data_IF_797895630392
#
_entry.id   IF_797895630392
#
_cell.length_a   1.000
_cell.length_b   1.000
_cell.length_c   1.000
_cell.angle_alpha   90.00
_cell.angle_beta   90.00
_cell.angle_gamma   90.00
#
_symmetry.space_group_name_H-M   'P 1'
#
loop_
_entity.id
_entity.type
_entity.pdbx_description
1 polymer ?
#
# COMPACT_ATOMS: atom_id res chain seq x y z
N UNK A 1 3.43 13.42 -27.65
CA UNK A 1 1.76 13.42 -27.76
C UNK A 1 1.37 13.63 -26.07
N UNK A 2 1.99 12.97 -25.07
CA UNK A 2 1.28 13.52 -23.73
C UNK A 2 1.43 14.92 -23.13
N UNK A 3 2.87 15.57 -23.41
CA UNK A 3 3.17 17.02 -23.33
C UNK A 3 1.65 17.79 -23.78
N UNK A 4 1.23 17.75 -24.92
CA UNK A 4 -0.16 18.35 -26.05
C UNK A 4 -1.19 17.80 -25.52
N UNK A 5 -1.09 16.71 -25.00
CA UNK A 5 -2.68 16.35 -24.51
C UNK A 5 -2.80 17.23 -22.88
N UNK A 6 -1.84 16.87 -22.42
CA UNK A 6 -2.17 17.66 -21.06
C UNK A 6 -2.28 18.94 -21.07
N UNK A 7 -1.58 19.21 -21.75
CA UNK A 7 -1.70 20.77 -21.93
C UNK A 7 -3.11 21.43 -22.65
N UNK A 8 -3.63 20.64 -23.66
CA UNK A 8 -4.78 21.71 -24.49
C UNK A 8 -6.28 21.17 -23.98
N UNK A 9 -5.87 19.73 -22.94
CA UNK A 9 -7.49 19.76 -22.68
C UNK A 9 -7.55 19.64 -21.32
N UNK A 10 -8.72 19.94 -20.61
CA UNK A 10 -9.16 20.57 -19.35
C UNK A 10 -9.22 19.12 -18.40
N UNK A 11 -9.72 18.09 -18.80
CA UNK A 11 -9.48 16.62 -18.12
C UNK A 11 -9.01 15.98 -19.21
N UNK A 12 -7.85 16.00 -19.26
CA UNK A 12 -6.88 14.89 -19.90
C UNK A 12 -7.31 13.01 -19.80
N UNK A 13 -7.32 12.43 -20.43
CA UNK A 13 -7.35 11.13 -20.13
C UNK A 13 -6.45 10.44 -21.32
N UNK A 14 -5.90 9.37 -20.97
CA UNK A 14 -5.31 8.68 -21.53
C UNK A 14 -5.75 7.26 -21.39
N UNK A 15 -5.38 6.08 -22.78
CA UNK A 15 -5.64 4.86 -22.15
C UNK A 15 -4.59 3.92 -22.67
N UNK A 16 -4.04 3.07 -22.22
CA UNK A 16 -2.85 2.50 -22.73
C UNK A 16 -2.94 0.93 -22.26
N UNK A 17 -1.95 -0.11 -23.16
CA UNK A 17 -1.80 -1.33 -22.65
C UNK A 17 0.12 -1.32 -23.11
N UNK A 18 0.72 -0.60 -22.52
CA UNK A 18 2.12 -0.46 -22.39
C UNK A 18 2.39 -1.98 -21.11
N UNK A 19 3.55 -2.38 -21.43
CA UNK A 19 4.00 -3.02 -20.35
C UNK A 19 3.57 -2.61 -19.04
N UNK A 20 3.31 -2.86 -17.84
CA UNK A 20 3.27 -2.55 -16.34
C UNK A 20 4.52 -2.45 -16.13
N UNK A 21 5.22 -3.16 -16.56
CA UNK A 21 7.13 -2.92 -15.93
C UNK A 21 7.84 -1.70 -16.82
N UNK A 22 7.11 -0.85 -17.83
CA UNK A 22 7.49 0.38 -18.59
C UNK A 22 7.90 1.36 -17.86
N UNK A 23 8.66 2.00 -17.17
CA UNK A 23 9.15 3.00 -16.37
C UNK A 23 8.97 4.09 -17.28
N UNK A 24 8.67 4.54 -18.86
CA UNK A 24 8.72 5.89 -19.22
C UNK A 24 7.73 6.47 -19.32
N UNK A 25 6.25 6.31 -19.14
CA UNK A 25 5.50 6.45 -18.93
C UNK A 25 5.73 7.14 -17.45
N UNK A 26 5.31 6.49 -16.79
CA UNK A 26 5.44 7.08 -15.07
C UNK A 26 6.40 8.00 -14.71
N UNK A 27 7.75 8.02 -15.16
CA UNK A 27 8.71 9.28 -15.60
C UNK A 27 8.01 10.37 -16.16
N UNK A 28 7.76 10.55 -17.55
CA UNK A 28 7.22 11.42 -17.97
C UNK A 28 6.30 12.17 -17.50
N UNK A 29 5.06 11.72 -17.15
CA UNK A 29 4.25 11.73 -16.33
C UNK A 29 4.70 12.55 -14.40
N UNK A 30 5.22 11.72 -14.00
CA UNK A 30 5.83 12.76 -13.21
C UNK A 30 6.45 14.11 -13.63
N UNK A 31 7.07 14.43 -14.03
CA UNK A 31 7.36 15.61 -14.96
C UNK A 31 6.76 16.25 -15.09
N UNK A 32 5.28 15.67 -16.08
CA UNK A 32 4.36 16.86 -16.62
C UNK A 32 3.50 17.47 -15.81
N UNK A 33 2.80 16.30 -15.01
CA UNK A 33 1.66 16.66 -14.17
C UNK A 33 1.84 18.23 -13.34
N UNK A 34 3.03 18.11 -12.60
CA UNK A 34 3.46 19.24 -12.11
C UNK A 34 3.29 21.04 -12.19
N UNK A 35 3.99 20.70 -13.97
CA UNK A 35 4.05 21.83 -14.84
C UNK A 35 2.77 22.32 -15.30
N UNK A 36 1.87 21.76 -15.18
CA UNK A 36 0.48 22.57 -15.55
C UNK A 36 -0.40 22.29 -14.67
N UNK A 37 -0.59 21.71 -13.73
CA UNK A 37 -1.10 21.89 -12.53
C UNK A 37 -2.71 20.99 -12.81
N UNK A 38 -2.59 20.03 -13.64
CA UNK A 38 -4.07 19.55 -13.85
C UNK A 38 -3.96 17.73 -13.64
N UNK A 39 -5.20 16.97 -13.39
CA UNK A 39 -5.53 16.20 -12.98
C UNK A 39 -5.70 15.00 -14.29
N UNK A 40 -4.36 13.94 -14.51
CA UNK A 40 -4.85 13.26 -15.21
C UNK A 40 -5.64 11.78 -15.41
N UNK A 41 -6.58 11.59 -16.15
CA UNK A 41 -7.27 10.03 -15.72
C UNK A 41 -6.33 9.10 -16.80
N UNK A 42 -5.64 8.14 -16.37
CA UNK A 42 -5.02 6.81 -16.93
C UNK A 42 -5.70 5.41 -16.85
N UNK A 43 -6.18 4.76 -17.47
CA UNK A 43 -7.02 3.51 -17.48
C UNK A 43 -5.55 2.90 -18.34
N UNK A 44 -5.20 1.71 -17.51
CA UNK A 44 -4.02 0.94 -18.16
C UNK A 44 -4.14 -0.43 -17.87
N UNK A 45 -4.51 -1.56 -19.25
CA UNK A 45 -4.43 -2.61 -18.95
C UNK A 45 -3.32 -3.26 -19.46
N UNK A 46 -3.34 -4.05 -18.07
CA UNK A 46 -1.61 -4.79 -17.77
C UNK A 46 -2.02 -6.33 -18.20
N UNK A 47 -1.14 -6.94 -18.32
CA UNK A 47 -0.93 -8.32 -19.49
C UNK A 47 -0.28 -9.18 -17.57
N UNK A 48 -0.94 -9.98 -17.15
CA UNK A 48 -0.22 -10.73 -16.02
C UNK A 48 0.06 -12.05 -16.45
N UNK A 49 0.86 -12.73 -16.14
CA UNK A 49 1.62 -14.29 -16.67
C UNK A 49 0.71 -14.90 -15.32
N UNK A 50 -0.09 -16.20 -15.78
CA UNK A 50 -0.35 -17.19 -15.02
C UNK A 50 0.45 -18.52 -14.45
N UNK A 51 2.18 -18.35 -14.89
CA UNK A 51 2.74 -18.93 -14.55
C UNK A 51 3.48 -18.78 -13.06
N UNK A 52 3.37 -19.39 -12.03
CA UNK A 52 4.30 -19.48 -10.99
C UNK A 52 6.10 -18.99 -11.33
N UNK A 53 6.33 -19.36 -12.15
CA UNK A 53 7.85 -18.72 -13.11
C UNK A 53 8.24 -17.66 -12.68
N UNK A 54 6.96 -16.93 -13.49
CA UNK A 54 6.69 -15.41 -13.96
C UNK A 54 5.78 -14.52 -12.72
N UNK A 55 6.07 -15.05 -11.53
CA UNK A 55 5.39 -14.27 -10.52
C UNK A 55 6.49 -12.84 -10.51
N UNK A 56 7.74 -12.84 -10.22
CA UNK A 56 8.35 -12.09 -10.28
C UNK A 56 8.09 -10.92 -11.28
N UNK A 57 7.75 -10.69 -12.27
CA UNK A 57 6.79 -10.02 -13.34
C UNK A 57 5.69 -9.34 -13.19
N UNK A 58 5.26 -9.67 -12.51
CA UNK A 58 3.66 -9.49 -11.97
C UNK A 58 4.23 -8.43 -10.52
N UNK A 59 5.02 -9.08 -9.97
CA UNK A 59 5.87 -8.28 -8.67
C UNK A 59 6.32 -6.84 -9.11
N UNK A 60 7.42 -6.66 -10.51
CA UNK A 60 7.89 -6.01 -10.83
C UNK A 60 7.30 -4.70 -11.83
N UNK A 61 5.92 -5.10 -12.36
CA UNK A 61 4.75 -4.21 -12.80
C UNK A 61 4.60 -3.15 -11.52
N UNK A 62 3.84 -4.22 -10.46
CA UNK A 62 3.33 -3.63 -9.18
C UNK A 62 4.30 -2.24 -8.70
N UNK A 63 5.61 -3.01 -8.61
CA UNK A 63 6.78 -1.78 -7.71
C UNK A 63 6.84 -0.59 -9.02
N UNK A 64 6.55 -0.90 -10.58
CA UNK A 64 6.40 0.58 -11.69
C UNK A 64 5.24 1.51 -11.19
N UNK A 65 3.90 0.71 -10.98
CA UNK A 65 2.46 1.51 -10.95
C UNK A 65 2.02 1.46 -9.72
N UNK A 66 2.56 1.08 -8.38
CA UNK A 66 2.01 1.99 -7.13
C UNK A 66 2.76 2.93 -6.80
N UNK A 67 3.61 3.77 -7.20
CA UNK A 67 4.09 5.15 -6.84
C UNK A 67 2.96 6.12 -8.06
N UNK A 68 2.73 5.71 -9.00
CA UNK A 68 1.64 6.25 -10.17
C UNK A 68 0.02 6.31 -9.18
N UNK A 69 -0.08 5.64 -8.61
CA UNK A 69 -1.61 5.26 -7.52
C UNK A 69 -1.78 6.67 -6.57
N UNK A 70 0.18 6.67 -5.81
CA UNK A 70 0.44 7.67 -4.77
C UNK A 70 0.51 8.70 -5.05
N UNK A 71 0.71 9.13 -6.63
CA UNK A 71 1.18 10.76 -7.12
C UNK A 71 -0.20 11.45 -7.25
N UNK A 72 0.10 12.55 -6.84
CA UNK A 72 -0.73 13.96 -6.55
C UNK A 72 -0.78 13.81 -8.75
N UNK A 73 -2.20 14.28 -8.85
CA UNK A 73 -2.51 15.02 -10.24
C UNK A 73 -3.00 13.95 -11.26
N UNK A 74 -2.71 12.59 -10.24
CA UNK A 74 -2.88 11.16 -11.72
C UNK A 74 -4.48 10.80 -10.91
N UNK A 75 -4.88 10.25 -11.60
CA UNK A 75 -5.72 9.20 -11.59
C UNK A 75 -5.95 7.74 -12.19
N UNK A 76 -5.22 7.14 -11.68
CA UNK A 76 -4.09 5.82 -12.11
C UNK A 76 -5.47 4.49 -11.72
N UNK A 77 -5.79 4.01 -12.82
CA UNK A 77 -6.70 2.94 -12.44
C UNK A 77 -6.60 1.96 -13.62
N UNK A 78 -5.87 0.83 -13.07
CA UNK A 78 -4.79 -0.39 -13.60
C UNK A 78 -6.01 -1.58 -13.87
N UNK A 79 -5.91 -1.99 -14.81
CA UNK A 79 -6.94 -3.47 -15.33
C UNK A 79 -6.05 -4.68 -15.43
N UNK A 80 -6.29 -5.37 -15.03
CA UNK A 80 -5.58 -7.03 -15.54
C UNK A 80 -6.51 -8.19 -16.23
N UNK A 81 -5.43 -8.67 -17.15
CA UNK A 81 -6.20 -9.87 -17.72
C UNK A 81 -4.70 -10.90 -17.51
N UNK A 82 -5.44 -12.19 -17.60
CA UNK A 82 -4.24 -13.16 -17.73
C UNK A 82 -4.44 -13.51 -19.42
N UNK A 83 -3.08 -13.96 -19.87
CA UNK A 83 -2.71 -14.81 -20.71
C UNK A 83 -1.94 -15.63 -20.73
N UNK A 84 -2.13 -16.91 -21.38
CA UNK A 84 -1.59 -18.23 -21.16
C UNK A 84 -0.66 -18.10 -22.90
N UNK A 85 -0.20 -16.96 -23.38
CA UNK A 85 1.01 -16.54 -24.13
C UNK A 85 2.22 -16.43 -23.32
N UNK A 86 3.36 -16.80 -23.57
CA UNK A 86 4.33 -15.71 -23.00
C UNK A 86 4.51 -14.79 -23.95
N UNK A 87 5.21 -13.26 -23.30
CA UNK A 87 5.33 -12.43 -24.06
C UNK A 87 6.36 -12.35 -25.01
N UNK A 88 7.36 -14.12 -25.40
CA UNK A 88 7.61 -14.40 -26.51
C UNK A 88 6.78 -14.89 -27.34
N UNK A 89 5.80 -15.48 -27.02
CA UNK A 89 4.86 -16.40 -27.88
C UNK A 89 3.58 -15.31 -28.53
N UNK A 90 3.48 -14.38 -28.15
CA UNK A 90 2.99 -13.34 -29.01
C UNK A 90 3.20 -13.10 -30.32
N UNK A 91 2.12 -13.43 -31.60
CA UNK A 91 2.58 -13.08 -32.95
C UNK A 91 3.40 -11.86 -32.81
N UNK A 92 4.36 -12.12 -34.01
CA UNK A 92 4.91 -10.88 -34.53
C UNK A 92 4.52 -9.64 -34.43
N UNK A 93 3.90 -8.65 -33.97
CA UNK A 93 3.24 -7.58 -33.96
C UNK A 93 4.46 -6.73 -34.01
N UNK A 94 4.37 -5.85 -34.93
CA UNK A 94 5.51 -4.88 -35.29
C UNK A 94 5.22 -3.50 -34.13
N UNK A 95 4.10 -3.09 -33.50
CA UNK A 95 3.62 -2.04 -32.63
C UNK A 95 2.71 -3.11 -32.12
N UNK A 96 2.88 -3.78 -30.90
CA UNK A 96 1.70 -4.00 -29.90
C UNK A 96 1.68 -3.23 -28.51
N UNK A 97 1.84 -2.47 -28.64
CA UNK A 97 1.66 -1.34 -27.71
C UNK A 97 1.33 -0.40 -28.30
N UNK A 98 0.04 0.70 -27.61
CA UNK A 98 -0.18 2.05 -27.96
C UNK A 98 -0.82 2.61 -26.66
N UNK A 99 -1.10 3.80 -26.87
CA UNK A 99 -1.30 5.32 -26.24
C UNK A 99 -2.20 5.73 -26.90
N UNK A 100 -3.50 5.74 -26.32
CA UNK A 100 -4.77 6.53 -27.36
C UNK A 100 -4.93 7.73 -26.03
N UNK A 101 -5.41 8.95 -26.55
CA UNK A 101 -5.65 9.77 -26.25
C UNK A 101 -6.92 10.62 -27.29
N UNK A 102 -7.53 11.56 -26.73
CA UNK A 102 -9.04 12.11 -27.37
C UNK A 102 -8.66 11.90 -28.77
N UNK A 103 -6.81 13.06 -28.80
CA UNK A 103 -6.84 12.93 -30.60
C UNK A 103 -5.80 12.60 -31.73
N UNK A 104 -5.25 11.10 -30.98
CA UNK A 104 -3.60 10.88 -31.08
C UNK A 104 -4.05 8.98 -30.83
N UNK A 105 -4.01 8.24 -31.74
CA UNK A 105 -3.28 7.52 -31.09
C UNK A 105 -1.66 7.39 -31.36
N UNK A 106 -1.10 6.99 -30.52
CA UNK A 106 0.43 6.47 -30.77
C UNK A 106 0.72 4.71 -30.15
N UNK A 107 0.80 4.01 -31.55
CA UNK A 107 1.21 2.50 -31.32
C UNK A 107 2.72 2.94 -31.15
N UNK A 108 2.96 2.05 -30.32
CA UNK A 108 4.58 1.69 -30.28
C UNK A 108 5.25 0.83 -30.32
N UNK A 109 6.61 -0.22 -30.78
CA UNK A 109 7.26 -0.84 -31.14
C UNK A 109 7.15 -1.59 -29.50
N UNK A 110 7.66 -3.09 -29.74
CA UNK A 110 8.27 -3.82 -28.43
C UNK A 110 9.07 -4.01 -27.52
N UNK A 111 9.86 -3.48 -27.97
CA UNK A 111 11.10 -2.35 -26.99
C UNK A 111 10.82 -0.76 -27.11
N UNK A 112 9.66 -0.37 -27.05
CA UNK A 112 9.24 1.09 -27.58
C UNK A 112 10.31 2.43 -27.46
N UNK A 113 11.21 1.76 -28.72
CA UNK A 113 12.23 2.30 -29.45
C UNK A 113 11.55 3.39 -30.59
N UNK A 114 10.49 2.96 -31.10
CA UNK A 114 9.74 3.45 -32.43
C UNK A 114 8.67 3.15 -32.22
N UNK A 115 7.79 4.56 -32.88
CA UNK A 115 6.02 4.13 -32.73
C UNK A 115 5.24 5.13 -34.20
N UNK A 116 4.19 4.84 -34.38
CA UNK A 116 3.58 5.49 -35.22
C UNK A 116 2.46 6.71 -34.62
N UNK A 117 2.52 7.78 -35.18
CA UNK A 117 1.48 8.68 -34.79
C UNK A 117 0.23 8.75 -35.77
N UNK A 118 -0.51 8.53 -35.45
CA UNK A 118 -2.20 8.17 -35.56
C UNK A 118 -3.26 9.80 -35.06
N UNK A 119 -3.83 10.39 -36.54
CA UNK A 119 -4.61 11.27 -35.75
C UNK A 119 -5.92 11.46 -36.54
N UNK A 120 -6.06 10.17 -37.48
CA UNK A 120 -7.13 9.73 -38.27
C UNK A 120 -8.40 9.40 -37.25
N UNK A 121 -8.99 9.85 -37.33
CA UNK A 121 -11.02 9.82 -36.41
C UNK A 121 -11.00 8.23 -36.70
N UNK A 122 -11.29 7.33 -37.77
CA UNK A 122 -11.46 6.36 -37.95
C UNK A 122 -10.70 5.34 -37.18
N UNK A 123 -9.17 5.49 -37.07
CA UNK A 123 -8.49 4.56 -36.40
C UNK A 123 -8.44 4.78 -34.89
N UNK A 124 -8.32 6.28 -34.52
CA UNK A 124 -8.70 6.27 -33.28
C UNK A 124 -10.19 5.73 -32.47
N UNK A 125 -11.11 5.63 -33.42
CA UNK A 125 -12.48 5.08 -33.19
C UNK A 125 -12.31 3.65 -32.91
N UNK A 126 -11.57 2.96 -33.68
CA UNK A 126 -10.93 1.71 -34.01
C UNK A 126 -10.26 0.92 -32.23
N UNK A 127 -9.13 1.49 -32.36
CA UNK A 127 -8.58 1.76 -31.06
C UNK A 127 -8.96 1.56 -29.70
N UNK A 128 -10.32 2.94 -29.66
CA UNK A 128 -10.73 2.81 -28.75
C UNK A 128 -11.57 2.08 -28.35
N UNK A 129 -12.19 1.56 -29.42
CA UNK A 129 -13.53 0.01 -29.32
C UNK A 129 -12.31 -1.03 -29.41
N UNK A 130 -11.54 -1.11 -29.58
CA UNK A 130 -10.71 -2.53 -28.76
C UNK A 130 -10.02 -2.64 -27.45
N UNK A 131 -9.81 -1.27 -27.26
CA UNK A 131 -9.55 -0.97 -25.91
C UNK A 131 -10.87 -1.53 -24.60
N UNK A 132 -11.77 -0.66 -25.53
CA UNK A 132 -12.84 -1.11 -24.28
C UNK A 132 -13.48 -2.92 -24.24
N UNK A 133 -13.59 -3.56 -25.80
CA UNK A 133 -13.47 -4.85 -25.34
C UNK A 133 -12.30 -5.46 -24.96
N UNK A 134 -11.29 -4.94 -24.39
CA UNK A 134 -10.08 -5.99 -23.62
C UNK A 134 -10.80 -5.60 -22.32
N UNK A 135 -11.16 -4.49 -21.97
CA UNK A 135 -11.46 -3.56 -20.69
C UNK A 135 -12.27 -4.70 -20.26
N UNK A 136 -13.72 -4.90 -20.65
CA UNK A 136 -14.75 -5.43 -20.54
C UNK A 136 -14.25 -7.25 -19.81
N UNK A 137 -13.29 -7.55 -20.87
CA UNK A 137 -12.62 -9.26 -20.25
C UNK A 137 -11.71 -9.14 -19.18
N UNK A 138 -11.18 -7.72 -18.25
CA UNK A 138 -10.13 -7.40 -17.10
C UNK A 138 -10.91 -7.19 -15.96
N UNK A 139 -10.30 -7.22 -15.19
CA UNK A 139 -10.62 -7.22 -13.96
C UNK A 139 -9.48 -5.69 -13.77
N UNK A 140 -9.88 -5.16 -12.35
CA UNK A 140 -9.71 -4.01 -11.80
C UNK A 140 -8.33 -4.72 -11.30
N UNK A 141 -7.19 -3.99 -10.98
CA UNK A 141 -5.89 -4.87 -10.11
C UNK A 141 -6.24 -4.45 -9.02
N UNK A 142 -6.89 -3.05 -8.57
CA UNK A 142 -6.97 -2.65 -7.39
C UNK A 142 -7.94 -1.80 -7.04
N UNK A 143 -8.04 -1.55 -5.49
CA UNK A 143 -9.04 -0.87 -5.42
C UNK A 143 -8.56 0.43 -4.47
N UNK A 144 -8.62 1.25 -5.08
CA UNK A 144 -7.99 2.71 -4.12
C UNK A 144 -8.88 3.67 -3.58
N UNK A 145 -8.63 4.26 -2.19
CA UNK A 145 -8.76 5.25 -1.88
C UNK A 145 -8.02 6.53 -1.33
N UNK A 146 -8.48 7.87 -1.65
CA UNK A 146 -7.41 8.64 -0.97
C UNK A 146 -8.18 10.01 0.22
N UNK A 147 -9.25 9.20 0.37
CA UNK A 147 -10.10 9.94 1.05
C UNK A 147 -10.03 9.05 2.57
N UNK A 148 -9.79 9.71 3.78
CA UNK A 148 -9.84 8.88 5.54
C UNK A 148 -11.28 7.54 5.37
N UNK A 149 -12.52 8.58 4.80
CA UNK A 149 -13.55 7.87 5.29
C UNK A 149 -14.13 6.73 4.47
N UNK A 150 -13.87 6.86 3.13
CA UNK A 150 -13.56 5.95 2.15
C UNK A 150 -12.91 4.76 2.56
N UNK A 151 -11.13 5.46 2.77
CA UNK A 151 -10.10 4.33 3.27
C UNK A 151 -10.89 3.40 4.65
N UNK A 152 -11.16 4.09 5.39
CA UNK A 152 -11.78 2.98 6.64
C UNK A 152 -12.94 2.60 6.30
N UNK A 153 -14.23 2.74 5.74
CA UNK A 153 -15.11 2.25 4.79
C UNK A 153 -14.80 1.20 4.16
N UNK A 154 -13.71 1.05 3.18
CA UNK A 154 -12.88 -0.07 2.29
C UNK A 154 -12.07 -1.00 3.24
N UNK A 155 -11.59 -0.55 4.51
CA UNK A 155 -10.50 -1.23 5.55
C UNK A 155 -11.50 -2.51 5.81
N UNK A 156 -12.72 -1.66 6.56
CA UNK A 156 -13.80 -2.37 7.53
C UNK A 156 -14.84 -3.28 6.46
N UNK A 157 -15.29 -3.12 5.26
CA UNK A 157 -16.09 -3.61 4.30
C UNK A 157 -15.32 -5.35 4.38
N UNK A 158 -14.14 -5.88 4.55
CA UNK A 158 -13.24 -6.84 4.30
C UNK A 158 -13.42 -8.18 5.63
N UNK A 159 -14.57 -8.21 6.21
CA UNK A 159 -14.29 -8.85 7.91
C UNK A 159 -14.61 -10.21 7.78
N UNK A 160 -16.04 -10.58 7.35
CA UNK A 160 -16.18 -11.39 7.56
C UNK A 160 -16.22 -12.63 7.97
N UNK A 161 -14.38 -13.30 7.38
CA UNK A 161 -14.09 -14.18 7.26
C UNK A 161 -12.34 -14.29 7.36
N UNK A 162 -11.77 -13.13 8.51
CA UNK A 162 -10.48 -13.00 8.77
C UNK A 162 -10.36 -14.25 9.67
N UNK A 163 -9.18 -15.31 9.10
CA UNK A 163 -8.82 -16.38 9.78
C UNK A 163 -7.26 -15.81 9.97
N UNK A 164 -7.04 -15.52 9.04
CA UNK A 164 -5.21 -14.90 9.16
C UNK A 164 -4.23 -13.51 8.67
N UNK A 165 -3.63 -12.85 9.54
CA UNK A 165 -2.98 -11.73 9.43
C UNK A 165 -2.04 -11.45 9.29
N UNK A 166 -0.99 -11.21 8.47
CA UNK A 166 0.50 -11.06 8.65
C UNK A 166 0.49 -9.21 8.12
N UNK A 167 1.46 -8.67 9.36
CA UNK A 167 1.12 -7.06 8.73
C UNK A 167 3.10 -6.66 8.75
N UNK A 168 3.27 -5.02 8.20
CA UNK A 168 4.45 -5.09 8.41
C UNK A 168 4.42 -3.34 8.49
N UNK A 169 4.82 -2.56 9.99
CA UNK A 169 4.69 -1.58 9.83
C UNK A 169 5.80 -0.67 11.01
N UNK A 170 6.34 -0.07 10.62
CA UNK A 170 7.34 1.08 11.59
C UNK A 170 7.34 0.80 12.88
N UNK A 171 6.12 0.47 13.73
CA UNK A 171 5.34 0.35 14.99
C UNK A 171 4.79 -0.68 15.33
N UNK A 172 4.95 -1.09 16.15
CA UNK A 172 3.71 -2.84 16.56
C UNK A 172 2.15 -1.91 16.63
N UNK A 173 1.51 -2.89 16.52
CA UNK A 173 -0.30 -2.59 16.39
C UNK A 173 -0.43 -1.59 17.01
N UNK A 174 -1.84 -0.51 17.35
CA UNK A 174 -2.20 -0.16 18.18
C UNK A 174 -2.49 -1.04 19.43
N UNK A 175 -3.38 -1.98 18.90
CA UNK A 175 -4.20 -3.11 19.94
C UNK A 175 -3.07 -3.63 21.01
N UNK A 176 -1.80 -4.12 20.11
CA UNK A 176 -0.82 -4.83 20.96
C UNK A 176 0.20 -3.51 22.50
N UNK A 177 -0.33 -2.48 22.27
CA UNK A 177 0.31 -1.60 23.28
C UNK A 177 -1.12 -1.21 24.22
N UNK A 178 -2.24 -1.17 24.11
CA UNK A 178 -3.10 -1.00 24.90
C UNK A 178 -4.34 -1.31 24.58
N UNK A 179 -5.09 -1.21 26.01
CA UNK A 179 -6.71 -1.71 25.95
C UNK A 179 -7.32 -0.84 24.95
N UNK A 180 -7.94 -2.08 24.61
CA UNK A 180 -8.89 -1.19 23.51
C UNK A 180 -10.19 -0.04 23.87
N UNK A 181 -10.17 -0.16 25.11
CA UNK A 181 -11.67 0.98 26.13
C UNK A 181 -10.77 2.12 26.03
N UNK A 182 -9.62 2.05 26.55
CA UNK A 182 -8.50 3.11 26.52
C UNK A 182 -8.08 3.97 24.78
N UNK A 183 -7.94 3.28 24.11
CA UNK A 183 -7.77 3.39 22.63
C UNK A 183 -9.26 4.59 22.27
N UNK A 184 -10.30 3.96 22.31
CA UNK A 184 -11.72 4.67 22.01
C UNK A 184 -12.19 5.69 23.08
N UNK A 185 -11.76 5.72 24.50
CA UNK A 185 -11.68 7.13 25.17
C UNK A 185 -10.84 8.02 24.35
N UNK A 186 -9.71 7.81 24.24
CA UNK A 186 -8.55 8.74 23.79
C UNK A 186 -9.02 9.45 22.64
N UNK A 187 -9.72 8.44 21.51
CA UNK A 187 -10.54 8.52 19.94
C UNK A 187 -11.22 9.60 20.37
N UNK A 188 -12.40 9.09 20.88
CA UNK A 188 -13.43 9.47 21.26
C UNK A 188 -13.33 11.40 22.05
N UNK A 189 -12.32 11.58 23.14
CA UNK A 189 -11.90 13.00 23.44
C UNK A 189 -10.98 14.11 22.57
N UNK A 190 -10.25 13.03 21.27
CA UNK A 190 -9.78 13.92 21.06
C UNK A 190 -9.91 14.06 19.71
N UNK A 191 -10.56 13.26 18.74
CA UNK A 191 -11.20 13.14 17.73
C UNK A 191 -12.62 12.83 17.28
N UNK A 192 -13.50 13.39 18.29
CA UNK A 192 -15.00 12.87 18.12
C UNK A 192 -15.77 12.93 16.68
N UNK A 193 -15.22 13.28 15.74
CA UNK A 193 -15.64 13.23 14.50
C UNK A 193 -15.71 11.82 14.12
N UNK A 194 -14.64 10.96 14.56
CA UNK A 194 -14.28 9.73 14.13
C UNK A 194 -15.27 8.57 15.18
N UNK A 195 -16.09 9.19 16.27
CA UNK A 195 -16.81 8.62 17.10
C UNK A 195 -17.84 7.37 16.56
N UNK A 196 -18.55 7.59 14.99
CA UNK A 196 -18.99 6.84 14.40
C UNK A 196 -18.86 5.65 14.18
N UNK A 197 -17.12 5.77 13.99
CA UNK A 197 -16.69 4.31 12.85
C UNK A 197 -16.02 3.69 14.08
N UNK A 198 -16.18 4.30 15.48
CA UNK A 198 -15.68 3.27 16.22
C UNK A 198 -16.34 2.12 16.83
N UNK A 199 -17.48 2.09 16.27
CA UNK A 199 -18.39 0.69 16.84
C UNK A 199 -18.00 -0.17 15.80
N UNK A 200 -18.23 0.43 14.41
CA UNK A 200 -17.45 -0.67 13.43
C UNK A 200 -15.63 -1.20 13.41
N UNK A 201 -15.18 -0.24 13.97
CA UNK A 201 -13.95 -0.62 14.54
C UNK A 201 -13.75 -1.64 15.45
N UNK A 202 -14.64 -0.98 16.97
CA UNK A 202 -14.86 -2.44 17.88
C UNK A 202 -14.78 -3.77 17.22
N UNK A 203 -15.93 -3.64 16.12
CA UNK A 203 -16.78 -5.22 15.88
C UNK A 203 -15.13 -5.67 15.01
N UNK A 204 -14.40 -4.77 14.47
CA UNK A 204 -13.37 -5.49 13.70
C UNK A 204 -12.32 -5.64 14.34
N UNK A 205 -11.91 -5.21 15.63
CA UNK A 205 -11.12 -5.64 16.75
C UNK A 205 -11.61 -7.03 17.16
N UNK A 206 -12.57 -7.59 17.10
CA UNK A 206 -13.10 -8.82 18.18
C UNK A 206 -12.93 -10.07 16.95
N UNK A 207 -13.23 -9.18 15.41
CA UNK A 207 -12.62 -10.66 14.56
C UNK A 207 -10.88 -10.21 14.30
N UNK A 208 -10.44 -9.69 14.49
CA UNK A 208 -8.93 -9.22 14.49
C UNK A 208 -8.16 -10.50 15.65
N UNK A 209 -8.97 -10.18 17.16
CA UNK A 209 -8.46 -10.67 17.82
C UNK A 209 -8.53 -12.31 18.17
N UNK A 210 -9.60 -12.88 16.55
CA UNK A 210 -9.37 -14.04 16.60
C UNK A 210 -8.51 -14.73 15.63
N UNK A 211 -8.07 -14.01 14.95
CA UNK A 211 -7.47 -14.43 13.73
C UNK A 211 -5.83 -14.77 14.53
N UNK A 212 -5.72 -15.44 13.48
CA UNK A 212 -3.78 -16.09 13.78
C UNK A 212 -2.97 -14.96 13.02
N UNK A 213 -2.12 -13.76 13.91
CA UNK A 213 -1.88 -12.83 13.64
C UNK A 213 -0.10 -13.13 13.64
N UNK A 214 0.37 -12.36 12.68
CA UNK A 214 2.15 -12.38 12.22
C UNK A 214 2.32 -11.26 11.95
N UNK A 215 2.93 -10.38 13.13
CA UNK A 215 3.38 -8.84 13.18
C UNK A 215 4.63 -8.34 12.96
N UNK A 216 4.63 -8.27 11.91
CA UNK A 216 6.23 -7.35 12.00
C UNK A 216 6.46 -6.23 12.20
N UNK A 217 7.43 -5.22 13.17
CA UNK A 217 7.50 -3.49 13.28
C UNK A 217 9.25 -3.54 13.16
N UNK A 218 9.73 -2.05 13.31
CA UNK A 218 11.06 -1.72 12.70
C UNK A 218 11.59 -1.30 14.18
N UNK A 219 12.77 -1.84 14.53
CA UNK A 219 13.44 -1.43 15.53
C UNK A 219 13.26 0.37 15.48
N UNK A 220 13.31 0.79 14.21
CA UNK A 220 13.85 2.52 14.31
C UNK A 220 12.16 2.81 14.92
N UNK A 221 11.22 2.28 13.67
CA UNK A 221 9.90 2.57 14.45
C UNK A 221 9.73 2.57 15.83
N UNK A 222 9.65 1.95 16.58
CA UNK A 222 10.03 0.87 18.07
C UNK A 222 10.29 2.51 18.76
N UNK A 223 11.69 2.97 18.27
CA UNK A 223 12.37 3.84 18.89
C UNK A 223 11.71 5.07 18.99
N UNK A 224 11.60 5.21 17.98
CA UNK A 224 10.63 6.75 17.88
C UNK A 224 9.28 7.00 18.42
N UNK A 225 8.62 5.98 18.45
CA UNK A 225 7.63 5.49 19.38
C UNK A 225 7.60 5.84 21.15
N UNK A 226 9.04 5.15 21.33
CA UNK A 226 9.39 5.20 22.80
C UNK A 226 10.10 6.51 23.18
N UNK A 227 10.43 7.53 22.39
CA UNK A 227 11.35 9.14 22.25
C UNK A 227 10.50 9.60 21.89
N UNK A 228 8.89 10.17 21.26
CA UNK A 228 8.22 10.84 20.95
C UNK A 228 6.84 10.32 20.94
N UNK A 229 6.50 9.05 21.41
CA UNK A 229 5.19 9.10 21.45
C UNK A 229 4.26 8.98 20.07
N UNK A 230 4.80 8.77 19.28
CA UNK A 230 4.35 8.69 17.88
C UNK A 230 4.09 7.07 17.09
N UNK A 231 3.29 6.69 16.99
CA UNK A 231 2.60 5.28 16.54
C UNK A 231 2.47 5.43 14.72
N UNK A 232 2.87 4.78 14.25
CA UNK A 232 2.77 4.68 12.67
C UNK A 232 1.67 4.47 12.01
N UNK A 233 0.60 3.88 12.75
CA UNK A 233 -0.43 3.30 12.36
C UNK A 233 -1.56 4.30 12.67
N UNK A 234 -2.82 4.18 11.64
CA UNK A 234 -3.84 4.59 11.78
C UNK A 234 -4.44 5.65 13.06
N UNK A 235 -4.03 5.17 14.05
CA UNK A 235 -4.19 6.06 15.42
C UNK A 235 -2.91 7.54 15.32
N UNK A 236 -2.04 7.44 14.86
CA UNK A 236 -1.34 8.89 14.40
C UNK A 236 -2.17 10.01 13.71
N UNK A 237 -2.97 9.48 13.14
CA UNK A 237 -4.13 10.88 12.31
C UNK A 237 -5.46 10.86 13.38
N UNK A 238 -5.87 10.19 13.93
CA UNK A 238 -6.66 10.12 15.24
C UNK A 238 -6.62 10.65 16.74
N UNK A 239 -5.39 10.28 16.95
CA UNK A 239 -5.30 10.71 18.25
C UNK A 239 -3.79 11.04 18.44
N UNK A 240 -3.42 12.59 19.26
CA UNK A 240 -2.58 13.07 19.75
C UNK A 240 -1.30 12.23 19.92
N UNK A 241 -0.22 12.32 20.49
CA UNK A 241 0.72 11.71 20.69
C UNK A 241 0.80 11.18 21.90
N UNK A 242 1.71 10.35 22.39
CA UNK A 242 1.43 9.67 23.98
C UNK A 242 2.39 10.46 24.62
N UNK A 243 1.70 10.56 25.95
CA UNK A 243 2.39 11.26 27.04
C UNK A 243 4.03 10.25 27.67
N UNK A 244 5.10 10.88 28.21
CA UNK A 244 5.72 9.57 29.01
C UNK A 244 5.11 8.73 29.99
N UNK A 245 4.13 9.10 30.47
CA UNK A 245 3.58 7.96 31.43
C UNK A 245 2.46 7.14 30.45
N UNK A 246 2.06 7.67 29.56
CA UNK A 246 0.98 6.63 28.76
C UNK A 246 2.04 5.70 28.04
N UNK A 247 3.06 6.29 27.38
CA UNK A 247 4.18 5.27 26.47
C UNK A 247 4.55 4.25 27.33
N UNK A 248 4.95 4.51 29.45
CA UNK A 248 5.36 3.41 30.34
C UNK A 248 3.82 2.68 30.25
N UNK A 249 2.70 3.40 30.20
CA UNK A 249 1.61 2.06 30.50
C UNK A 249 1.97 1.22 29.36
N UNK A 250 1.62 1.33 28.37
CA UNK A 250 1.52 1.31 26.84
C UNK A 250 3.00 -0.39 26.37
N UNK A 251 3.39 -0.09 27.06
CA UNK A 251 5.32 -0.83 26.63
C UNK A 251 5.13 -1.81 27.83
N UNK A 252 4.34 -1.18 29.14
CA UNK A 252 3.97 -2.75 30.15
C UNK A 252 3.31 -3.79 29.59
N UNK A 253 2.07 -3.17 28.83
CA UNK A 253 0.92 -4.16 28.62
C UNK A 253 1.96 -4.64 27.28
N UNK A 254 2.10 -4.20 26.22
CA UNK A 254 3.40 -4.22 25.47
C UNK A 254 4.08 -5.82 25.58
N UNK A 255 4.77 -5.77 26.93
CA UNK A 255 5.81 -6.64 27.08
C UNK A 255 4.91 -7.97 28.09
N UNK A 256 4.19 -7.78 28.17
CA UNK A 256 3.34 -8.69 28.75
C UNK A 256 2.76 -9.63 27.66
N UNK A 257 2.22 -9.08 27.19
CA UNK A 257 1.49 -10.33 25.54
C UNK A 257 2.60 -10.27 24.50
N UNK A 258 4.00 -9.84 24.74
CA UNK A 258 4.67 -9.73 23.60
C UNK A 258 5.39 -11.31 23.48
N UNK A 259 4.90 -11.98 22.27
CA UNK A 259 5.59 -13.20 21.96
C UNK A 259 6.24 -13.51 20.26
N UNK A 260 7.47 -13.67 20.17
CA UNK A 260 7.93 -13.91 19.33
C UNK A 260 7.31 -15.22 17.74
N UNK A 261 6.27 -15.80 18.81
CA UNK A 261 5.27 -15.87 17.96
C UNK A 261 4.25 -15.50 17.20
N UNK A 262 3.57 -14.35 17.39
CA UNK A 262 2.93 -12.80 16.65
C UNK A 262 3.82 -11.88 16.21
N UNK A 263 4.77 -11.65 16.93
CA UNK A 263 5.46 -9.89 16.85
C UNK A 263 6.98 -10.72 16.53
N UNK A 264 7.23 -9.87 15.74
CA UNK A 264 8.54 -10.05 15.24
C UNK A 264 9.21 -8.33 15.38
N UNK A 265 10.25 -7.90 15.78
CA UNK A 265 10.75 -6.88 15.64
C UNK A 265 12.26 -7.11 14.63
N UNK A 266 12.22 -6.46 13.96
CA UNK A 266 13.01 -5.94 13.01
C UNK A 266 14.35 -5.31 13.20
N UNK A 267 15.22 -5.62 12.97
CA UNK A 267 16.64 -5.11 13.52
C UNK A 267 16.67 -3.32 12.31
N UNK A 268 17.83 -3.43 12.91
CA UNK A 268 18.03 -1.85 12.01
C UNK A 268 19.09 -1.92 10.73
N UNK A 269 18.90 -3.10 10.45
CA UNK A 269 19.87 -3.04 8.83
C UNK A 269 18.48 -3.33 7.79
N UNK A 270 17.25 -3.28 8.64
CA UNK A 270 16.16 -3.57 7.60
C UNK A 270 15.38 -2.17 7.65
N UNK A 271 15.39 -1.56 6.06
CA UNK A 271 14.94 -0.37 5.74
C UNK A 271 13.16 -0.31 5.61
N UNK A 272 12.86 0.26 6.18
CA UNK A 272 11.37 0.64 5.66
C UNK A 272 11.04 1.97 5.99
N UNK A 273 9.84 2.14 5.49
CA UNK A 273 9.26 3.74 4.99
C UNK A 273 8.58 3.85 6.68
N UNK A 274 8.90 5.27 7.44
CA UNK A 274 7.70 5.04 8.38
C UNK A 274 6.04 5.54 8.18
N UNK A 275 5.75 5.86 7.63
CA UNK A 275 4.57 5.71 6.65
C UNK A 275 3.87 4.59 5.98
N UNK A 276 4.48 4.24 5.96
CA UNK A 276 4.02 2.82 4.80
C UNK A 276 3.80 1.49 5.97
N UNK A 277 2.36 1.02 5.73
CA UNK A 277 1.55 0.09 6.43
C UNK A 277 1.41 -1.28 5.36
N UNK A 278 1.98 -2.47 5.58
CA UNK A 278 1.49 -3.41 4.73
C UNK A 278 0.79 -4.14 4.94
N UNK A 279 -0.55 -4.88 4.79
CA UNK A 279 -1.23 -6.12 5.66
C UNK A 279 -1.62 -7.09 4.61
N UNK A 280 -1.45 -8.54 4.63
CA UNK A 280 -2.04 -9.46 4.01
C UNK A 280 -3.08 -10.71 4.79
N UNK A 281 -4.21 -10.28 4.33
CA UNK A 281 -4.99 -11.13 5.00
C UNK A 281 -5.86 -12.37 4.45
N UNK A 282 -5.73 -13.38 5.12
CA UNK A 282 -5.67 -14.73 4.20
C UNK A 282 -5.06 -15.39 2.86
N UNK A 283 -4.23 -14.53 2.77
CA UNK A 283 -3.23 -14.88 1.85
C UNK A 283 -4.29 -14.26 0.20
N UNK A 284 -5.17 -13.53 0.31
CA UNK A 284 -6.19 -12.90 -0.63
C UNK A 284 -6.15 -11.78 -0.60
N UNK A 285 -5.89 -11.31 -0.18
CA UNK A 285 -5.88 -9.59 0.39
C UNK A 285 -4.81 -8.93 0.89
N UNK A 286 -4.29 -8.11 -0.20
CA UNK A 286 -3.28 -7.29 0.36
C UNK A 286 -3.83 -5.75 0.35
N UNK A 287 -3.27 -5.20 1.36
CA UNK A 287 -3.80 -3.75 2.14
C UNK A 287 -1.79 -3.21 2.01
N UNK A 288 -2.25 -2.02 0.92
CA UNK A 288 -0.92 -0.97 1.01
C UNK A 288 -1.50 0.52 1.31
N UNK A 289 -0.95 0.87 2.70
CA UNK A 289 -1.51 1.86 3.07
C UNK A 289 -0.30 3.56 3.27
N UNK A 290 -0.52 4.35 3.10
CA UNK A 290 0.42 5.33 2.98
C UNK A 290 -0.24 6.15 3.72
N UNK A 291 0.68 6.96 5.34
CA UNK A 291 -0.24 7.60 6.14
C UNK A 291 0.69 9.04 6.22
N UNK A 292 1.44 9.03 5.49
CA UNK A 292 2.79 10.04 5.26
C UNK A 292 2.22 11.52 5.79
N UNK A 293 0.86 11.64 5.02
CA UNK A 293 -0.17 13.27 5.53
C UNK A 293 -0.88 12.75 5.74
N UNK A 294 -1.83 13.29 6.88
CA UNK A 294 -3.40 13.19 6.87
C UNK A 294 -4.35 13.91 5.95
N UNK A 295 -3.69 14.76 5.01
CA UNK A 295 -4.39 15.02 3.88
C UNK A 295 -4.06 14.41 2.16
N UNK A 296 -2.96 13.10 2.54
CA UNK A 296 -2.41 12.66 1.18
C UNK A 296 -2.50 10.84 1.81
N UNK A 297 -3.78 10.76 2.79
CA UNK A 297 -3.93 9.45 2.68
C UNK A 297 -3.84 8.70 1.48
N UNK A 298 -3.27 7.27 0.95
CA UNK A 298 -3.24 6.83 0.35
C UNK A 298 -3.66 5.00 0.82
N UNK A 299 -4.78 4.55 0.45
CA UNK A 299 -5.26 3.34 0.57
C UNK A 299 -5.86 2.19 -0.63
N UNK A 300 -4.70 1.52 -0.80
CA UNK A 300 -4.83 0.36 -1.75
C UNK A 300 -5.10 -0.93 -1.57
N UNK A 301 -6.05 -1.74 -1.77
CA UNK A 301 -6.10 -3.55 -1.64
C UNK A 301 -6.02 -3.99 -2.93
N UNK A 302 -5.39 -5.06 -2.83
CA UNK A 302 -5.01 -5.73 -4.24
C UNK A 302 -5.32 -7.18 -4.27
N UNK A 303 -6.03 -7.84 -4.82
CA UNK A 303 -6.79 -9.18 -4.33
C UNK A 303 -6.35 -10.00 -5.56
N UNK A 304 -5.44 -9.40 -6.66
CA UNK A 304 -4.55 -10.47 -7.07
C UNK A 304 -4.10 -12.20 -7.05
N UNK A 305 -4.23 -12.80 -7.02
CA UNK A 305 -3.69 -14.07 -6.53
C UNK A 305 -1.82 -14.32 -6.78
N UNK A 306 -1.16 -13.69 -7.68
CA UNK A 306 0.09 -13.62 -8.01
C UNK A 306 0.83 -13.07 -6.91
N UNK A 307 0.00 -11.56 -6.80
CA UNK A 307 0.70 -10.92 -5.99
C UNK A 307 0.47 -10.95 -4.18
N UNK A 308 -0.73 -11.45 -3.96
CA UNK A 308 -1.25 -12.07 -2.85
C UNK A 308 0.07 -12.93 -2.25
N UNK A 309 0.21 -14.02 -3.07
CA UNK A 309 1.54 -15.10 -2.68
C UNK A 309 2.45 -14.47 -2.94
N UNK A 310 3.13 -14.28 -3.82
CA UNK A 310 4.53 -13.38 -3.14
C UNK A 310 4.70 -12.85 -2.37
N UNK A 311 3.48 -11.99 -1.51
CA UNK A 311 3.63 -10.89 0.07
C UNK A 311 3.76 -12.42 0.82
N UNK A 312 2.95 -13.38 0.46
CA UNK A 312 3.04 -14.34 1.51
C UNK A 312 4.41 -15.38 1.64
N UNK A 313 4.55 -15.20 0.40
CA UNK A 313 6.65 -15.84 0.85
C UNK A 313 7.03 -14.97 1.32
N UNK A 314 7.10 -13.99 1.01
CA UNK A 314 7.99 -12.75 1.21
C UNK A 314 8.13 -12.47 2.57
N UNK A 315 6.63 -12.45 3.54
CA UNK A 315 6.43 -12.42 5.01
C UNK A 315 7.06 -13.86 5.61
N UNK A 316 7.22 -15.22 5.09
CA UNK A 316 7.63 -16.80 5.61
C UNK A 316 9.29 -16.21 5.51
N UNK A 317 10.13 -15.92 4.09
CA UNK A 317 11.67 -15.29 4.49
C UNK A 317 11.56 -14.50 5.20
N UNK A 318 10.95 -13.16 5.36
CA UNK A 318 11.11 -12.43 6.44
C UNK A 318 11.46 -12.64 7.71
N UNK A 319 10.20 -13.56 8.35
CA UNK A 319 10.10 -14.63 9.36
C UNK A 319 11.50 -15.25 9.80
N UNK A 320 12.07 -16.00 8.76
CA UNK A 320 13.43 -16.75 8.66
C UNK A 320 14.48 -16.11 8.52
N UNK A 321 14.31 -14.68 8.79
CA UNK A 321 15.54 -14.08 7.95
C UNK A 321 16.57 -13.41 9.39
N UNK A 322 17.48 -12.93 8.71
CA UNK A 322 18.64 -12.42 9.57
C UNK A 322 17.96 -11.17 10.00
N UNK A 323 17.34 -10.91 9.74
CA UNK A 323 16.72 -9.33 10.01
C UNK A 323 16.34 -9.47 11.45
N UNK A 324 15.26 -10.21 12.06
CA UNK A 324 14.86 -10.58 13.24
C UNK A 324 15.87 -10.32 14.22
N UNK A 325 15.34 -9.55 15.01
CA UNK A 325 15.89 -9.34 16.41
C UNK A 325 15.53 -10.72 17.17
N UNK A 326 16.40 -11.29 18.13
CA UNK A 326 15.98 -12.65 18.86
C UNK A 326 14.75 -11.60 20.15
N UNK A 327 14.21 -12.78 20.41
CA UNK A 327 13.21 -12.28 21.59
C UNK A 327 13.73 -11.56 22.88
N UNK A 328 15.00 -12.36 23.61
CA UNK A 328 15.62 -11.93 24.86
C UNK A 328 15.84 -9.99 24.30
N UNK A 329 16.17 -10.67 23.32
CA UNK A 329 16.92 -8.90 22.77
C UNK A 329 15.82 -7.86 22.90
N UNK A 330 15.28 -8.05 22.23
CA UNK A 330 13.85 -7.62 21.91
C UNK A 330 12.90 -7.34 23.56
N UNK A 331 12.47 -7.95 24.55
CA UNK A 331 12.40 -7.55 25.90
C UNK A 331 13.36 -6.78 26.98
N UNK A 332 14.53 -7.31 26.56
CA UNK A 332 15.39 -6.51 26.77
C UNK A 332 15.62 -5.01 26.89
N UNK A 333 15.40 -4.47 25.12
CA UNK A 333 14.88 -2.94 24.72
C UNK A 333 13.77 -2.59 25.54
N UNK A 334 12.68 -3.16 25.30
CA UNK A 334 11.09 -2.85 25.95
C UNK A 334 11.52 -2.49 27.39
N UNK A 335 12.12 -3.02 28.24
CA UNK A 335 12.41 -2.78 29.54
C UNK A 335 13.19 -1.27 29.95
N UNK A 336 14.85 -1.56 29.06
CA UNK A 336 15.08 -0.18 29.18
C UNK A 336 14.94 1.49 28.42
N UNK A 337 13.93 0.97 27.78
CA UNK A 337 12.78 2.03 27.05
C UNK A 337 11.87 2.29 28.40
N UNK A 338 11.20 1.61 29.19
CA UNK A 338 10.49 1.79 30.13
C UNK A 338 11.42 2.47 31.43
N UNK A 339 12.34 1.67 31.83
CA UNK A 339 13.08 2.17 32.64
C UNK A 339 13.84 3.44 32.87
N UNK A 340 14.34 4.12 30.90
CA UNK A 340 14.43 5.52 30.85
C UNK A 340 13.32 6.59 30.96
N UNK A 341 11.97 5.98 30.41
CA UNK A 341 10.93 7.02 30.87
C UNK A 341 10.54 7.33 32.17
N UNK A 342 10.38 6.05 32.74
CA UNK A 342 10.45 6.23 34.40
C UNK A 342 11.46 7.46 34.75
N UNK A 343 12.56 7.29 34.52
CA UNK A 343 13.73 7.96 34.89
C UNK A 343 13.46 9.58 34.59
N UNK A 344 13.06 9.64 32.80
CA UNK A 344 12.52 11.00 32.39
C UNK A 344 11.10 11.78 33.18
N UNK A 345 10.21 10.82 33.99
CA UNK A 345 9.25 11.38 34.08
C UNK A 345 9.11 11.61 35.76
N UNK A 346 9.87 10.50 36.29
CA UNK A 346 9.39 10.47 37.99
C UNK A 346 11.04 10.68 39.10
N UNK A 347 11.83 11.17 38.11
CA UNK A 347 13.20 12.05 38.72
C UNK A 347 13.91 10.75 39.35
N UNK A 348 13.41 9.05 39.19
CA UNK A 348 13.92 8.28 40.07
C UNK A 348 15.46 7.76 39.46
N UNK A 349 16.35 7.98 40.23
CA UNK A 349 17.82 6.92 40.28
C UNK A 349 17.57 5.83 40.07
N UNK A 350 18.26 4.94 39.33
CA UNK A 350 18.14 3.33 39.38
C UNK A 350 18.65 3.05 40.45
#
# INVERSE_FOLDING_TARGET
VLRKTIQEQESPELYTNLPGTDTLLPHYLKLLIPQYGKTILIKHLIHFQTNASYAYENLETLHQIIPLCFSAGINYIPFYYYSKLSRNDRPNLLYPFYIITEKYVLQLASDLSKGILHSDPAILQEYTKEFQNCLEHSSPLLQQSKNLDEALQLYMTSFDTIQDITSLDATPCDSDFMDNEYFFDRVKEHSPEYAPFMNAYKSFLNVINQANRNDFFTINGFQKYCEYGISSGTSSIVIPKFSPEERITSLKYFLEHFSNENHHMLNSTFSYPDSLYIELRNNHSLFLINLADKANISFIIIQESSICNAFSEFFQLLADSEYITPENQTRTLIQKYIQQLKQLTFGITP
#
